data_IF_059271765166
#
_entry.id   IF_059271765166
#
_cell.length_a   1.000
_cell.length_b   1.000
_cell.length_c   1.000
_cell.angle_alpha   90.00
_cell.angle_beta   90.00
_cell.angle_gamma   90.00
#
_symmetry.space_group_name_H-M   'P 1'
#
loop_
_entity.id
_entity.type
_entity.pdbx_description
1 polymer ?
#
# COMPACT_ATOMS: atom_id res chain seq x y z
N UNK A 1 -1.65 14.48 -35.56
CA UNK A 1 -0.89 13.93 -34.46
C UNK A 1 -0.11 13.09 -34.28
N UNK A 2 1.31 13.14 -33.93
CA UNK A 2 2.21 12.15 -34.42
C UNK A 2 2.20 11.02 -33.27
N UNK A 3 2.59 9.81 -33.87
CA UNK A 3 2.28 8.91 -33.16
C UNK A 3 2.91 8.12 -32.49
N UNK A 4 4.53 9.21 -31.98
CA UNK A 4 5.30 9.52 -30.72
C UNK A 4 4.37 9.85 -29.96
N UNK A 5 3.85 11.65 -30.20
CA UNK A 5 3.33 12.14 -29.28
C UNK A 5 2.04 11.23 -28.75
N UNK A 6 1.49 10.82 -29.38
CA UNK A 6 0.25 9.85 -28.90
C UNK A 6 1.01 8.68 -27.81
N UNK A 7 1.74 7.96 -27.80
CA UNK A 7 2.25 7.29 -27.06
C UNK A 7 3.23 7.93 -25.89
N UNK A 8 3.46 8.95 -25.78
CA UNK A 8 3.91 10.15 -24.71
C UNK A 8 2.75 10.17 -23.57
N UNK A 9 2.23 10.86 -24.50
CA UNK A 9 0.17 10.67 -23.52
C UNK A 9 -0.04 9.49 -22.86
N UNK A 10 -0.17 8.69 -23.81
CA UNK A 10 -0.17 7.58 -23.19
C UNK A 10 0.41 6.88 -21.95
N UNK A 11 1.64 6.91 -22.00
CA UNK A 11 2.37 6.82 -20.82
C UNK A 11 2.71 7.61 -19.55
N UNK A 12 2.64 9.23 -20.04
CA UNK A 12 2.15 9.74 -18.76
C UNK A 12 0.38 9.30 -18.24
N UNK A 13 -0.45 9.01 -18.80
CA UNK A 13 -1.64 8.89 -18.41
C UNK A 13 -1.40 7.39 -17.62
N UNK A 14 -0.82 6.73 -18.29
CA UNK A 14 -0.39 5.49 -16.98
C UNK A 14 0.11 5.99 -15.52
N UNK A 15 1.39 6.81 -15.78
CA UNK A 15 2.13 6.81 -14.67
C UNK A 15 1.38 7.74 -13.72
N UNK A 16 0.43 8.48 -14.18
CA UNK A 16 -0.54 9.33 -13.19
C UNK A 16 -1.72 7.97 -12.93
N UNK A 17 -2.25 6.90 -13.43
CA UNK A 17 -2.91 5.90 -12.64
C UNK A 17 -2.48 5.21 -11.48
N UNK A 18 -0.93 5.06 -11.98
CA UNK A 18 -0.10 4.35 -10.91
C UNK A 18 0.00 5.06 -9.93
N UNK A 19 -0.01 6.64 -9.81
CA UNK A 19 0.70 7.04 -8.78
C UNK A 19 -0.88 7.51 -7.70
N UNK A 20 -1.90 7.85 -8.25
CA UNK A 20 -3.25 7.80 -8.08
C UNK A 20 -3.84 6.32 -7.57
N UNK A 21 -3.29 5.21 -7.81
CA UNK A 21 -3.39 4.15 -7.22
C UNK A 21 -2.63 3.95 -6.21
N UNK A 22 -1.18 4.17 -6.10
CA UNK A 22 -0.54 4.24 -4.86
C UNK A 22 -1.12 5.13 -3.66
N UNK A 23 -1.51 6.29 -3.86
CA UNK A 23 -2.10 7.41 -2.80
C UNK A 23 -3.60 6.96 -2.63
N UNK A 24 -4.28 5.99 -3.81
CA UNK A 24 -5.83 5.50 -2.82
C UNK A 24 -5.08 4.65 -1.66
N UNK A 25 -4.05 3.62 -1.77
CA UNK A 25 -3.81 2.70 -1.22
C UNK A 25 -3.22 3.44 0.25
N UNK A 26 -2.09 4.38 0.50
CA UNK A 26 -1.79 5.04 1.06
C UNK A 26 -2.85 5.82 1.84
N UNK A 27 -4.11 6.04 1.07
CA UNK A 27 -4.81 6.72 2.13
C UNK A 27 -5.95 5.99 3.03
N UNK A 28 -5.54 4.74 2.65
CA UNK A 28 -6.26 3.62 3.75
C UNK A 28 -5.67 3.67 4.86
N UNK A 29 -4.23 3.07 4.58
CA UNK A 29 -3.31 2.62 5.42
C UNK A 29 -3.71 3.16 6.78
N UNK A 30 -3.75 4.73 7.19
CA UNK A 30 -3.84 5.44 7.94
C UNK A 30 -5.08 4.63 9.49
N UNK A 31 -6.02 4.42 8.48
CA UNK A 31 -7.31 4.01 8.78
C UNK A 31 -6.91 2.48 9.32
N UNK A 32 -6.63 1.72 8.69
CA UNK A 32 -6.15 0.54 9.08
C UNK A 32 -5.32 0.54 10.71
N UNK A 33 -4.09 1.58 10.43
CA UNK A 33 -2.96 1.98 11.63
C UNK A 33 -3.71 2.42 12.96
N UNK A 34 -5.06 3.08 12.65
CA UNK A 34 -5.84 3.58 13.98
C UNK A 34 -6.88 2.33 14.71
N UNK A 35 -7.69 1.61 13.56
CA UNK A 35 -7.95 0.10 14.14
C UNK A 35 -7.17 -0.53 14.92
N UNK A 36 -5.87 -0.39 14.47
CA UNK A 36 -4.83 -1.77 15.22
C UNK A 36 -4.84 -1.26 16.63
N UNK A 37 -4.29 0.33 16.43
CA UNK A 37 -4.25 1.02 17.72
C UNK A 37 -5.30 0.67 18.87
N UNK A 38 -6.32 1.09 18.51
CA UNK A 38 -7.86 1.01 19.19
C UNK A 38 -7.95 -0.67 19.66
N UNK A 39 -7.95 -1.12 18.54
CA UNK A 39 -8.15 -3.02 19.00
C UNK A 39 -6.98 -3.11 20.26
N UNK A 40 -5.35 -2.74 19.93
CA UNK A 40 -4.87 -2.85 20.71
C UNK A 40 -4.51 -2.31 22.26
N UNK A 41 -5.65 -1.16 22.32
CA UNK A 41 -5.59 -0.76 23.90
C UNK A 41 -7.15 -1.86 24.46
N UNK A 42 -8.26 -2.08 23.35
CA UNK A 42 -9.24 -2.55 23.85
C UNK A 42 -8.84 -3.87 24.52
N UNK A 43 -7.90 -4.54 23.65
CA UNK A 43 -7.36 -5.77 24.06
C UNK A 43 -5.97 -5.97 25.24
N UNK A 44 -5.44 -5.18 25.75
CA UNK A 44 -4.73 -4.69 27.08
C UNK A 44 -5.61 -4.60 28.03
N UNK A 45 -7.17 -3.58 27.81
CA UNK A 45 -7.59 -3.02 28.68
C UNK A 45 -8.55 -4.56 29.22
N UNK A 46 -8.86 -5.39 28.20
CA UNK A 46 -9.89 -6.45 28.49
C UNK A 46 -8.75 -7.75 29.07
N UNK A 47 -7.63 -7.81 29.42
CA UNK A 47 -6.63 -8.63 29.35
C UNK A 47 -6.23 -8.19 30.77
N UNK A 48 -6.63 -7.32 31.38
CA UNK A 48 -6.34 -7.19 33.38
C UNK A 48 -6.85 -8.24 33.63
N UNK A 49 -6.88 -8.18 35.60
CA UNK A 49 -7.13 -9.84 36.00
C UNK A 49 -8.88 -9.81 35.89
N UNK A 50 -9.44 -8.72 35.59
CA UNK A 50 -11.47 -9.02 35.45
C UNK A 50 -11.52 -10.29 34.16
N UNK A 51 -10.35 -10.52 32.81
CA UNK A 51 -10.68 -10.82 32.15
C UNK A 51 -10.17 -12.86 32.59
N UNK A 52 -9.14 -13.02 33.65
CA UNK A 52 -8.98 -14.27 33.75
C UNK A 52 -10.35 -14.58 34.96
N UNK A 53 -10.77 -14.16 35.58
CA UNK A 53 -11.86 -13.93 36.41
C UNK A 53 -13.07 -14.49 35.60
N UNK A 54 -13.43 -13.44 34.81
CA UNK A 54 -14.58 -13.82 33.93
C UNK A 54 -14.55 -15.27 33.13
N UNK A 55 -13.59 -15.22 32.21
CA UNK A 55 -13.68 -16.10 31.49
C UNK A 55 -13.11 -16.97 32.00
N UNK A 56 -12.19 -17.45 33.01
CA UNK A 56 -11.72 -18.89 33.24
C UNK A 56 -10.66 -19.49 32.27
N UNK A 57 -10.46 -21.06 32.02
CA UNK A 57 -9.94 -21.84 31.26
C UNK A 57 -9.79 -21.27 29.71
N UNK A 58 -11.27 -19.90 29.06
CA UNK A 58 -11.17 -19.86 27.93
C UNK A 58 -10.18 -18.62 27.80
N UNK A 59 -9.92 -17.93 28.36
CA UNK A 59 -8.87 -16.76 28.44
C UNK A 59 -7.72 -17.53 27.15
N UNK A 60 -7.37 -18.60 27.40
CA UNK A 60 -6.26 -19.28 26.24
C UNK A 60 -6.41 -19.14 24.84
N UNK A 61 -8.01 -19.13 24.55
CA UNK A 61 -8.50 -18.85 23.17
C UNK A 61 -8.92 -17.62 22.88
N UNK A 62 -8.44 -17.08 23.62
CA UNK A 62 -8.66 -15.47 23.49
C UNK A 62 -7.43 -15.11 22.71
N UNK A 63 -6.63 -15.41 23.65
CA UNK A 63 -5.32 -14.53 23.51
C UNK A 63 -4.58 -15.86 22.23
N UNK A 64 -5.09 -16.52 21.58
CA UNK A 64 -4.63 -17.00 20.39
C UNK A 64 -5.26 -16.36 19.84
N UNK A 65 -6.73 -15.70 19.50
CA UNK A 65 -7.43 -15.21 18.19
C UNK A 65 -6.48 -13.54 18.25
N UNK A 66 -6.41 -12.95 19.84
CA UNK A 66 -5.72 -11.82 19.47
C UNK A 66 -4.31 -11.87 18.53
N UNK A 67 -3.30 -12.96 18.26
CA UNK A 67 -2.25 -13.00 18.08
C UNK A 67 -2.33 -13.49 16.76
N UNK A 68 -4.06 -14.53 16.26
CA UNK A 68 -3.95 -14.73 14.98
C UNK A 68 -4.17 -13.37 14.42
N UNK A 69 -5.10 -12.84 14.66
CA UNK A 69 -5.31 -11.26 14.34
C UNK A 69 -4.94 -10.57 14.36
N UNK A 70 -3.13 -10.77 15.26
CA UNK A 70 -2.27 -9.53 14.71
C UNK A 70 -1.51 -10.05 13.78
N UNK A 71 -1.10 -11.45 13.70
CA UNK A 71 -0.23 -11.53 12.53
C UNK A 71 -1.20 -11.65 11.18
N UNK A 72 -2.67 -11.34 10.90
CA UNK A 72 -3.00 -11.70 9.82
C UNK A 72 -3.30 -9.58 9.43
N UNK A 73 -3.24 -8.58 11.00
CA UNK A 73 -2.75 -7.08 10.26
C UNK A 73 -1.54 -7.31 9.72
N UNK A 74 -0.63 -7.97 10.32
CA UNK A 74 1.02 -7.68 9.71
C UNK A 74 1.06 -8.32 8.53
N UNK A 75 0.03 -9.01 7.81
CA UNK A 75 0.27 -9.72 6.57
C UNK A 75 -0.25 -9.00 5.82
N UNK A 76 -1.17 -8.29 6.02
CA UNK A 76 -2.23 -7.13 5.15
C UNK A 76 -1.01 -5.72 4.60
N UNK A 77 -0.47 -5.63 6.10
CA UNK A 77 0.41 -4.28 5.84
C UNK A 77 1.70 -4.61 4.76
N UNK A 78 2.23 -5.85 5.11
CA UNK A 78 2.94 -6.27 3.58
C UNK A 78 2.38 -6.27 2.77
N UNK A 79 1.79 -6.98 2.59
CA UNK A 79 0.62 -7.13 1.03
C UNK A 79 0.96 -5.80 0.85
N UNK A 80 0.43 -4.68 1.03
CA UNK A 80 0.38 -3.88 0.70
C UNK A 80 1.69 -2.93 0.24
N UNK A 81 2.59 -3.26 0.91
CA UNK A 81 4.30 -2.49 1.13
C UNK A 81 4.62 -3.06 -0.49
N UNK A 82 4.62 -3.92 -0.81
CA UNK A 82 4.58 -5.27 -1.98
C UNK A 82 4.13 -4.38 -2.76
N UNK A 83 2.72 -4.03 -3.24
CA UNK A 83 2.03 -3.51 -4.34
C UNK A 83 2.40 -2.12 -4.18
N UNK A 84 2.76 -1.36 -3.27
CA UNK A 84 3.11 -0.11 -3.28
C UNK A 84 4.40 -0.07 -4.26
N UNK A 85 5.24 -1.10 -3.89
CA UNK A 85 6.88 -0.91 -4.10
C UNK A 85 6.84 -2.04 -5.60
N UNK A 86 5.92 -2.48 -6.03
CA UNK A 86 5.49 -2.95 -7.68
C UNK A 86 5.38 -2.02 -8.49
N UNK A 87 4.66 -0.72 -8.05
CA UNK A 87 3.77 0.16 -8.66
C UNK A 87 4.73 1.17 -9.27
N UNK A 88 5.67 1.52 -7.83
CA UNK A 88 6.83 2.66 -7.85
C UNK A 88 7.90 2.07 -8.97
N UNK A 89 8.15 0.89 -8.57
CA UNK A 89 9.19 -0.04 -9.74
C UNK A 89 8.94 0.18 -10.93
N UNK A 90 7.19 0.27 -11.19
CA UNK A 90 6.92 0.37 -12.70
C UNK A 90 6.66 1.97 -13.22
N UNK A 91 6.59 2.77 -11.99
CA UNK A 91 6.55 4.09 -12.76
C UNK A 91 7.87 4.53 -12.68
N UNK A 92 9.19 3.99 -11.94
CA UNK A 92 10.64 4.14 -12.60
C UNK A 92 10.78 4.19 -14.28
N UNK A 93 10.29 2.75 -14.47
CA UNK A 93 10.48 2.04 -15.53
C UNK A 93 9.73 3.19 -16.84
N UNK A 94 8.65 3.40 -16.27
CA UNK A 94 8.20 4.33 -17.79
C UNK A 94 8.60 5.80 -17.32
N UNK A 95 9.38 5.99 -16.57
CA UNK A 95 9.93 7.47 -16.45
C UNK A 95 11.25 7.16 -17.50
N UNK A 96 11.96 6.25 -17.30
CA UNK A 96 12.76 5.87 -17.59
C UNK A 96 12.91 6.03 -18.88
N UNK A 97 11.41 5.61 -19.57
CA UNK A 97 11.23 5.18 -21.32
C UNK A 97 10.45 6.57 -21.65
N UNK A 98 9.85 7.65 -20.98
CA UNK A 98 9.62 8.38 -21.52
C UNK A 98 10.84 9.67 -21.99
N UNK A 99 11.62 9.69 -20.73
CA UNK A 99 12.84 10.52 -20.92
C UNK A 99 13.60 10.08 -21.82
N UNK A 100 13.78 8.78 -22.54
CA UNK A 100 14.38 8.34 -23.54
C UNK A 100 13.35 8.96 -25.19
N UNK A 101 12.29 8.74 -25.02
CA UNK A 101 11.70 9.27 -26.05
C UNK A 101 11.47 10.61 -26.28
N UNK A 102 11.33 11.65 -25.54
CA UNK A 102 11.11 13.22 -25.13
C UNK A 102 12.69 13.71 -26.11
N UNK A 103 13.55 12.87 -25.21
CA UNK A 103 15.45 13.06 -25.86
C UNK A 103 15.30 12.62 -27.11
N UNK A 104 15.50 11.89 -27.59
CA UNK A 104 14.97 11.64 -29.04
C UNK A 104 14.13 12.32 -29.84
N UNK A 105 12.50 13.25 -29.61
CA UNK A 105 12.34 14.05 -30.25
C UNK A 105 13.01 15.16 -30.05
N UNK A 106 13.66 15.53 -29.30
CA UNK A 106 14.82 17.06 -29.32
C UNK A 106 15.62 16.68 -30.44
N UNK A 107 16.22 15.97 -30.32
CA UNK A 107 17.56 15.34 -31.59
C UNK A 107 16.35 15.61 -33.37
N UNK A 108 15.60 14.94 -33.66
CA UNK A 108 14.85 15.02 -34.64
C UNK A 108 14.18 16.55 -35.25
N UNK A 109 14.09 16.98 -34.02
CA UNK A 109 13.62 18.68 -34.50
C UNK A 109 14.66 19.50 -34.87
N UNK A 110 15.54 19.36 -34.64
CA UNK A 110 16.72 20.06 -34.42
C UNK A 110 17.88 19.73 -36.24
N UNK A 111 17.85 19.16 -36.53
CA UNK A 111 17.99 18.71 -38.31
C UNK A 111 17.12 19.46 -39.49
#
# INVERSE_FOLDING_TARGET
MDSKSQEIVRQQNKQRQLKDDIEAIKKKQPTYIIGFILFTFLSFYFLEDKFYNFFGNSVDFFITGIIILGLFCLFFIYRNHLTINKKDKEIKVISSKLYKLMKLDTKDTNE
#
